data_IF_640865554200
#
_entry.id   IF_640865554200
#
_cell.length_a   1.000
_cell.length_b   1.000
_cell.length_c   1.000
_cell.angle_alpha   90.00
_cell.angle_beta   90.00
_cell.angle_gamma   90.00
#
_symmetry.space_group_name_H-M   'P 1'
#
loop_
_entity.id
_entity.type
_entity.pdbx_description
1 polymer ?
#
# COMPACT_ATOMS: atom_id res chain seq x y z
N UNK A 1 -21.86 27.07 8.79
CA UNK A 1 -21.02 27.21 7.14
C UNK A 1 -22.00 26.25 6.46
N UNK A 2 -22.45 26.39 5.46
CA UNK A 2 -23.71 25.73 4.46
C UNK A 2 -21.87 25.12 3.72
N UNK A 3 -22.55 23.96 3.19
CA UNK A 3 -22.18 22.91 1.70
C UNK A 3 -20.77 23.08 1.80
N UNK A 4 -20.59 21.59 1.13
CA UNK A 4 -20.44 21.07 0.06
C UNK A 4 -20.46 19.75 0.24
N UNK A 5 -21.78 19.57 -0.48
CA UNK A 5 -21.81 17.79 -1.05
C UNK A 5 -21.51 17.46 -2.58
N UNK A 6 -20.08 17.22 -2.59
CA UNK A 6 -19.96 16.52 -3.64
C UNK A 6 -20.69 15.27 -4.18
N UNK A 7 -21.76 15.11 -4.85
CA UNK A 7 -22.18 14.41 -5.79
C UNK A 7 -21.43 13.91 -6.83
N UNK A 8 -20.90 13.01 -6.81
CA UNK A 8 -20.41 12.02 -7.84
C UNK A 8 -21.60 11.33 -7.77
N UNK A 9 -22.34 11.40 -8.87
CA UNK A 9 -23.55 10.70 -9.45
C UNK A 9 -22.11 9.70 -10.46
N UNK A 10 -22.77 8.08 -10.58
CA UNK A 10 -22.42 7.77 -11.06
C UNK A 10 -24.05 6.50 -11.37
N UNK A 11 -24.94 6.94 -11.36
CA UNK A 11 -26.15 6.27 -11.96
C UNK A 11 -26.32 6.47 -13.20
N UNK A 12 -25.17 5.79 -13.75
CA UNK A 12 -25.94 5.15 -15.37
C UNK A 12 -24.48 3.91 -15.62
N UNK A 13 -25.16 2.65 -15.74
CA UNK A 13 -25.40 1.72 -16.93
C UNK A 13 -26.40 0.70 -16.10
N UNK A 14 -27.64 1.45 -15.86
CA UNK A 14 -28.90 0.41 -15.83
C UNK A 14 -29.21 0.55 -17.59
N UNK A 15 -28.73 0.13 -18.41
CA UNK A 15 -28.87 -0.19 -19.94
C UNK A 15 -29.60 -1.61 -19.90
N UNK A 16 -31.35 -2.00 -19.82
CA UNK A 16 -31.58 -2.94 -20.53
C UNK A 16 -31.39 -3.64 -21.66
N UNK A 17 -30.68 -4.46 -21.84
CA UNK A 17 -30.79 -4.95 -23.74
C UNK A 17 -31.28 -6.67 -22.90
N UNK A 18 -31.85 -7.21 -23.33
CA UNK A 18 -32.32 -8.49 -23.19
C UNK A 18 -33.65 -8.85 -23.34
N UNK A 19 -34.85 -8.27 -23.96
CA UNK A 19 -36.34 -9.32 -24.29
C UNK A 19 -35.91 -10.41 -25.31
N UNK A 20 -35.42 -11.23 -24.83
CA UNK A 20 -35.27 -12.54 -25.68
C UNK A 20 -36.39 -13.81 -25.73
N UNK A 21 -37.02 -13.67 -26.03
CA UNK A 21 -38.05 -14.54 -26.36
C UNK A 21 -37.52 -16.06 -27.50
N UNK A 22 -36.84 -16.72 -26.32
CA UNK A 22 -36.72 -18.24 -27.09
C UNK A 22 -36.46 -19.26 -26.06
N UNK A 23 -37.64 -19.93 -26.04
CA UNK A 23 -37.70 -21.36 -25.52
C UNK A 23 -36.78 -22.50 -25.42
N UNK A 24 -36.03 -22.93 -24.75
CA UNK A 24 -34.90 -24.44 -24.87
C UNK A 24 -34.21 -24.63 -24.08
N UNK A 25 -34.72 -25.33 -22.88
CA UNK A 25 -34.00 -26.09 -21.96
C UNK A 25 -32.59 -26.16 -22.43
N UNK A 26 -31.48 -25.28 -21.77
CA UNK A 26 -29.85 -26.20 -21.39
C UNK A 26 -29.89 -25.73 -20.18
N UNK A 27 -30.01 -26.18 -19.00
CA UNK A 27 -29.50 -26.21 -17.32
C UNK A 27 -27.88 -25.46 -17.74
N UNK A 28 -28.20 -23.70 -17.37
CA UNK A 28 -26.65 -23.60 -17.14
C UNK A 28 -26.24 -24.10 -15.76
N UNK A 29 -25.34 -24.52 -15.56
CA UNK A 29 -25.27 -24.51 -14.06
C UNK A 29 -24.71 -23.69 -13.51
N UNK A 30 -25.30 -22.31 -13.59
CA UNK A 30 -24.42 -20.88 -12.97
C UNK A 30 -24.93 -20.77 -11.65
N UNK A 31 -23.46 -21.35 -10.73
CA UNK A 31 -23.41 -21.20 -9.37
C UNK A 31 -24.26 -19.95 -8.81
N UNK A 32 -25.68 -20.31 -8.44
CA UNK A 32 -26.67 -19.20 -7.11
C UNK A 32 -26.04 -19.37 -6.60
N UNK A 33 -24.75 -18.18 -6.13
CA UNK A 33 -23.95 -17.54 -4.96
C UNK A 33 -25.80 -16.74 -4.36
N UNK A 34 -25.48 -17.14 -3.27
CA UNK A 34 -26.83 -16.60 -2.15
C UNK A 34 -26.56 -14.63 -2.17
N UNK A 35 -27.65 -14.35 -1.94
CA UNK A 35 -27.55 -12.43 -1.56
C UNK A 35 -26.59 -12.66 -0.62
N UNK A 36 -26.63 -13.27 0.19
CA UNK A 36 -25.71 -12.95 1.47
C UNK A 36 -24.29 -13.67 1.39
N UNK A 37 -24.18 -14.16 0.42
CA UNK A 37 -22.44 -14.72 -0.59
C UNK A 37 -21.84 -13.25 -1.42
N UNK A 38 -22.78 -13.10 -2.30
CA UNK A 38 -22.60 -11.58 -2.91
C UNK A 38 -22.22 -10.22 -1.46
N UNK A 39 -22.90 -10.39 -0.39
CA UNK A 39 -22.91 -9.35 0.31
C UNK A 39 -21.37 -9.48 1.19
N UNK A 40 -21.42 -10.62 1.53
CA UNK A 40 -19.84 -10.64 2.36
C UNK A 40 -18.66 -10.53 0.78
N UNK A 41 -19.08 -11.21 -0.65
CA UNK A 41 -17.75 -10.85 -0.71
C UNK A 41 -17.79 -8.88 -1.92
N UNK A 42 -18.68 -8.61 -1.33
CA UNK A 42 -18.83 -6.90 -1.61
C UNK A 42 -18.15 -6.58 -0.45
N UNK A 43 -18.37 -6.89 1.19
CA UNK A 43 -17.54 -6.29 2.23
C UNK A 43 -16.38 -6.49 2.28
N UNK A 44 -15.90 -8.02 1.47
CA UNK A 44 -14.57 -8.31 1.64
C UNK A 44 -13.62 -7.11 0.77
N UNK A 45 -14.12 -7.20 -0.59
CA UNK A 45 -13.63 -6.29 -1.69
C UNK A 45 -13.49 -4.97 -1.21
N UNK A 46 -14.56 -4.73 -0.37
CA UNK A 46 -14.25 -3.22 0.42
C UNK A 46 -13.36 -2.82 1.25
N UNK A 47 -13.38 -3.78 2.14
CA UNK A 47 -12.19 -3.77 3.23
C UNK A 47 -10.52 -4.16 2.34
N UNK A 48 -10.72 -4.76 1.62
CA UNK A 48 -9.08 -5.36 0.34
C UNK A 48 -9.01 -4.04 -0.13
N UNK A 49 -10.18 -3.61 -0.75
CA UNK A 49 -9.64 -2.29 -1.38
C UNK A 49 -9.28 -1.03 -0.41
N UNK A 50 -9.71 -0.45 0.59
CA UNK A 50 -9.30 0.49 1.93
C UNK A 50 -8.00 -0.18 2.13
N UNK A 51 -7.47 -1.75 2.67
CA UNK A 51 -6.23 -1.86 3.10
C UNK A 51 -5.35 -1.84 1.96
N UNK A 52 -5.59 -1.75 0.99
CA UNK A 52 -4.36 -1.58 -0.30
C UNK A 52 -4.02 -0.18 -0.29
N UNK A 53 -5.15 1.14 -0.29
CA UNK A 53 -4.80 2.63 -0.12
C UNK A 53 -4.01 2.56 1.18
N UNK A 54 -4.39 1.70 1.98
CA UNK A 54 -3.31 2.45 3.05
C UNK A 54 -2.42 2.00 3.11
N UNK A 55 -2.18 1.11 2.81
CA UNK A 55 -0.57 -0.09 2.56
C UNK A 55 -0.28 1.03 1.02
N UNK A 56 -0.73 1.27 -0.08
CA UNK A 56 0.16 2.31 -0.69
C UNK A 56 0.82 3.59 -0.01
N UNK A 57 -0.04 3.94 0.78
CA UNK A 57 -0.14 5.38 1.35
C UNK A 57 1.62 4.93 2.51
N UNK A 58 1.53 4.15 3.10
CA UNK A 58 2.61 3.50 4.08
C UNK A 58 3.64 3.49 3.29
N UNK A 59 3.94 2.79 2.40
CA UNK A 59 4.84 2.38 1.27
C UNK A 59 5.70 3.46 0.62
N UNK A 60 4.64 4.92 0.70
CA UNK A 60 5.00 5.82 -0.21
C UNK A 60 6.20 6.49 1.07
N UNK A 61 5.29 7.09 2.31
CA UNK A 61 5.79 6.93 3.70
C UNK A 61 7.42 6.26 3.65
N UNK A 62 7.33 5.24 3.23
CA UNK A 62 8.49 4.60 4.19
C UNK A 62 9.18 4.74 2.86
N UNK A 63 9.22 4.62 1.63
CA UNK A 63 10.33 5.39 0.76
C UNK A 63 10.47 6.67 0.98
N UNK A 64 10.15 7.56 1.64
CA UNK A 64 10.93 9.04 1.54
C UNK A 64 11.40 8.86 3.07
N UNK A 65 10.98 8.32 3.79
CA UNK A 65 11.75 7.87 4.83
C UNK A 65 13.43 7.51 4.83
N UNK A 66 13.10 6.51 4.16
CA UNK A 66 14.31 6.01 4.00
C UNK A 66 15.59 6.71 2.72
N UNK A 67 15.24 7.16 1.87
CA UNK A 67 15.48 8.32 1.26
C UNK A 67 16.08 9.43 1.78
N UNK A 68 16.14 9.59 3.11
CA UNK A 68 16.32 10.78 3.58
C UNK A 68 17.12 10.58 4.63
N UNK A 69 17.10 9.08 5.70
CA UNK A 69 17.90 8.58 6.11
C UNK A 69 19.04 8.10 5.48
N UNK A 70 18.98 7.73 4.54
CA UNK A 70 19.90 7.24 3.36
C UNK A 70 20.89 8.45 3.26
N UNK A 71 20.42 9.69 3.32
CA UNK A 71 20.95 10.94 2.80
C UNK A 71 21.79 11.62 3.84
N UNK A 72 21.20 11.30 4.96
CA UNK A 72 22.01 11.56 6.24
C UNK A 72 23.02 11.00 7.14
N UNK A 73 22.86 9.58 6.83
CA UNK A 73 23.64 8.86 7.05
C UNK A 73 25.25 8.74 5.71
N UNK A 74 24.94 9.28 4.40
CA UNK A 74 25.74 9.89 3.56
C UNK A 74 26.37 11.11 4.29
N UNK A 75 25.69 12.03 4.28
CA UNK A 75 26.35 13.08 5.41
C UNK A 75 27.20 13.34 6.26
N UNK A 76 26.63 12.11 6.92
CA UNK A 76 27.60 11.89 8.49
C UNK A 76 28.75 11.01 8.15
N UNK A 77 28.32 9.80 7.19
CA UNK A 77 29.99 9.47 6.82
C UNK A 77 30.81 9.98 6.13
N UNK A 78 30.49 11.43 5.52
CA UNK A 78 31.51 12.15 5.00
C UNK A 78 31.95 12.77 6.56
N UNK A 79 31.09 13.62 7.56
CA UNK A 79 31.62 14.15 8.47
C UNK A 79 32.51 13.34 9.53
N UNK A 80 32.51 11.93 9.22
CA UNK A 80 33.58 11.09 9.99
C UNK A 80 34.42 10.86 9.34
N UNK A 81 34.90 11.19 8.22
CA UNK A 81 36.35 10.59 6.92
C UNK A 81 37.02 11.93 7.18
N UNK A 82 35.77 13.31 7.42
CA UNK A 82 36.91 14.46 7.55
C UNK A 82 37.24 15.08 8.91
N UNK A 83 36.92 14.03 10.32
CA UNK A 83 37.04 14.64 11.55
C UNK A 83 38.63 13.55 11.95
N UNK A 84 39.29 14.34 12.45
CA UNK A 84 40.93 13.35 12.89
C UNK A 84 40.93 13.67 13.91
N UNK A 85 39.65 13.53 14.83
CA UNK A 85 39.87 12.96 16.34
C UNK A 85 39.63 11.66 16.87
N UNK A 86 40.62 10.95 17.24
CA UNK A 86 40.10 9.40 16.78
C UNK A 86 39.04 8.98 18.27
N UNK A 87 39.18 9.79 19.18
CA UNK A 87 38.25 9.50 20.51
C UNK A 87 36.65 10.05 19.82
N UNK A 88 36.53 11.15 18.82
CA UNK A 88 35.26 11.06 18.17
C UNK A 88 34.76 10.31 16.94
N UNK A 89 36.11 10.33 16.47
CA UNK A 89 35.51 9.57 15.36
C UNK A 89 34.83 7.69 16.16
N UNK A 90 35.41 6.79 16.59
CA UNK A 90 34.95 5.75 17.18
C UNK A 90 33.41 5.83 17.76
N UNK A 91 33.32 6.90 18.47
CA UNK A 91 31.41 7.56 18.44
C UNK A 91 30.77 7.38 17.79
N UNK A 92 31.13 8.25 16.73
CA UNK A 92 30.74 8.62 15.31
C UNK A 92 30.52 7.10 14.51
N UNK A 93 31.44 6.43 14.60
CA UNK A 93 31.46 5.28 13.71
C UNK A 93 30.98 3.94 14.12
N UNK A 94 30.50 4.55 15.37
CA UNK A 94 29.34 3.56 15.79
C UNK A 94 27.93 3.87 15.75
N UNK A 95 27.85 5.22 15.55
CA UNK A 95 26.20 6.06 15.23
C UNK A 95 26.14 5.83 13.69
N UNK A 96 26.94 6.05 12.76
CA UNK A 96 26.72 5.55 11.59
C UNK A 96 26.32 4.25 11.56
N UNK A 97 27.19 2.99 11.91
CA UNK A 97 26.58 1.60 12.24
C UNK A 97 24.97 1.48 12.09
N UNK A 98 25.04 1.86 13.94
CA UNK A 98 23.78 2.07 14.01
C UNK A 98 22.49 2.92 12.89
N UNK A 99 22.81 3.66 12.56
CA UNK A 99 21.70 4.18 11.21
C UNK A 99 21.73 3.20 9.85
N UNK A 100 22.93 2.80 9.97
CA UNK A 100 22.50 1.90 8.80
C UNK A 100 21.92 0.73 9.01
N UNK A 101 22.17 -0.02 10.22
CA UNK A 101 20.75 -0.92 10.26
C UNK A 101 19.34 -0.78 10.46
N UNK A 102 19.43 0.61 11.19
CA UNK A 102 17.82 0.99 11.16
C UNK A 102 17.25 1.29 9.46
N UNK A 103 18.01 1.48 8.57
CA UNK A 103 17.97 1.84 7.06
C UNK A 103 17.93 -0.04 6.49
N UNK A 104 18.38 -0.72 7.04
CA UNK A 104 18.06 -1.92 6.39
C UNK A 104 16.75 -2.43 7.16
N UNK A 105 16.31 -2.66 8.16
CA UNK A 105 15.32 -2.52 8.77
C UNK A 105 13.65 -2.26 8.54
N UNK A 106 14.20 -1.00 8.35
CA UNK A 106 13.06 -0.61 6.93
C UNK A 106 12.78 -1.01 5.91
N UNK A 107 14.13 -1.21 5.60
CA UNK A 107 14.01 -1.39 3.86
C UNK A 107 13.16 -3.13 4.05
N UNK A 108 13.43 -3.47 5.30
CA UNK A 108 12.62 -5.07 5.15
C UNK A 108 11.38 -5.05 5.33
N UNK A 109 10.66 -3.72 6.14
CA UNK A 109 9.58 -3.67 6.40
C UNK A 109 8.57 -3.06 5.37
N UNK A 110 9.73 -2.43 4.26
CA UNK A 110 9.11 -2.12 3.32
C UNK A 110 8.67 -2.39 2.51
N UNK A 111 9.86 -3.83 2.14
CA UNK A 111 9.62 -5.57 1.69
C UNK A 111 8.79 -5.94 2.13
N UNK A 112 8.26 -6.54 3.03
CA UNK A 112 7.60 -7.08 3.74
C UNK A 112 5.92 -6.69 2.72
N UNK A 113 5.84 -5.11 3.53
CA UNK A 113 4.51 -4.01 3.05
C UNK A 113 4.27 -4.35 1.58
N UNK A 114 5.41 -4.36 0.74
CA UNK A 114 4.88 -4.49 -0.65
C UNK A 114 4.53 -6.20 -1.33
N UNK A 115 4.99 -6.80 -0.23
CA UNK A 115 4.78 -8.57 -0.80
C UNK A 115 3.08 -8.27 -0.26
N UNK A 116 3.30 -7.87 1.09
CA UNK A 116 1.21 -7.94 1.24
C UNK A 116 0.39 -6.73 0.11
N UNK A 117 0.75 -5.82 -0.38
CA UNK A 117 -0.11 -5.47 -1.46
C UNK A 117 0.17 -5.56 -2.89
N UNK A 118 0.86 -6.94 -3.24
CA UNK A 118 1.11 -7.48 -4.22
C UNK A 118 -0.09 -9.04 -3.55
N UNK A 119 0.11 -9.48 -2.24
CA UNK A 119 -1.20 -10.70 -2.29
C UNK A 119 -2.52 -9.96 -2.64
N UNK A 120 -2.60 -8.82 -2.01
CA UNK A 120 -3.99 -8.25 -2.39
C UNK A 120 -4.44 -7.94 -3.71
N UNK A 121 -3.43 -7.74 -4.53
CA UNK A 121 -3.21 -7.45 -5.90
C UNK A 121 -4.40 -8.26 -6.59
#
# INVERSE_FOLDING_TARGET
MKKIIVAVTILSMLTLVGCGNSTGDKKTSESTKTEEQFEKEAKKREEDAKRKQELVEEISIMKESIATMQKFQKESEQMATENTFEDIQANFDESVAVGKQGIEDLQKQLADAEAELKELK
#
